data_IF_377073545366
#
_entry.id   IF_377073545366
#
_cell.length_a   1.000
_cell.length_b   1.000
_cell.length_c   1.000
_cell.angle_alpha   90.00
_cell.angle_beta   90.00
_cell.angle_gamma   90.00
#
_symmetry.space_group_name_H-M   'P 1'
#
loop_
_entity.id
_entity.type
_entity.pdbx_description
1 polymer ?
#
# COMPACT_ATOMS: atom_id res chain seq x y z
N UNK A 1 -3.01 -2.07 -3.15
CA UNK A 1 -3.25 -2.16 -1.82
C UNK A 1 -4.49 -0.46 -2.21
N UNK A 2 -4.83 -0.08 -3.45
CA UNK A 2 -5.91 1.35 -3.21
C UNK A 2 -7.39 1.16 -2.88
N UNK A 3 -8.00 -0.19 -2.28
CA UNK A 3 -9.20 -0.42 -2.06
C UNK A 3 -8.84 0.04 -0.57
N UNK A 4 -7.77 -0.28 0.31
CA UNK A 4 -7.55 0.63 1.83
C UNK A 4 -7.58 2.01 1.33
N UNK A 5 -7.17 2.53 0.92
CA UNK A 5 -6.76 3.79 0.55
C UNK A 5 -8.31 4.54 0.24
N UNK A 6 -9.09 3.76 -0.69
CA UNK A 6 -10.37 4.22 -0.97
C UNK A 6 -10.82 4.23 0.49
N UNK A 7 -11.23 3.44 1.20
CA UNK A 7 -11.83 3.00 2.17
C UNK A 7 -11.41 4.15 2.96
N UNK A 8 -10.21 4.58 3.57
CA UNK A 8 -9.44 5.81 4.22
C UNK A 8 -10.08 7.14 3.92
N UNK A 9 -10.07 6.83 2.60
CA UNK A 9 -10.66 8.44 1.74
C UNK A 9 -11.76 8.82 2.15
N UNK A 10 -12.58 7.96 2.31
CA UNK A 10 -14.16 7.49 2.09
C UNK A 10 -14.22 8.24 3.88
N UNK A 11 -13.84 8.04 4.72
CA UNK A 11 -14.15 7.86 6.52
C UNK A 11 -13.11 9.21 6.61
N UNK A 12 -12.27 9.55 6.25
CA UNK A 12 -11.04 10.54 6.98
C UNK A 12 -11.34 11.92 5.59
N UNK A 13 -11.69 11.90 4.76
CA UNK A 13 -11.50 12.92 3.59
C UNK A 13 -10.39 13.43 3.32
N UNK A 14 -9.37 12.47 3.53
CA UNK A 14 -8.11 12.34 2.96
C UNK A 14 -7.80 11.56 2.06
N UNK A 15 -7.19 11.71 0.70
CA UNK A 15 -7.06 11.22 -0.41
C UNK A 15 -5.16 11.09 -0.48
N UNK A 16 -4.95 9.53 0.45
CA UNK A 16 -3.16 9.32 0.12
C UNK A 16 -3.12 9.05 -1.18
N UNK A 17 -1.71 9.18 -1.18
CA UNK A 17 -1.08 8.53 -2.35
C UNK A 17 -0.78 7.21 -2.47
N UNK A 18 -0.46 6.88 -3.69
CA UNK A 18 -0.42 5.38 -4.24
C UNK A 18 0.45 4.46 -3.01
N UNK A 19 1.89 5.05 -3.01
CA UNK A 19 2.57 4.34 -1.83
C UNK A 19 2.22 4.17 -0.70
N UNK A 20 1.61 5.50 -0.09
CA UNK A 20 1.01 5.54 1.08
C UNK A 20 -0.49 4.77 1.40
N UNK A 21 -0.94 3.86 0.66
CA UNK A 21 -1.69 2.92 0.69
C UNK A 21 -1.47 2.00 1.43
N UNK A 22 -0.32 1.63 0.99
CA UNK A 22 0.22 0.30 2.29
C UNK A 22 0.20 0.70 3.17
N UNK A 23 0.60 1.75 3.68
CA UNK A 23 1.14 2.05 4.93
C UNK A 23 -0.56 1.96 5.97
N UNK A 24 -1.73 2.44 5.20
CA UNK A 24 -2.97 3.20 5.45
C UNK A 24 -3.35 1.34 5.20
N UNK A 25 -3.40 0.58 4.77
CA UNK A 25 -3.41 -1.17 4.76
C UNK A 25 -3.08 -1.51 6.02
N UNK A 26 -1.97 -1.81 5.97
CA UNK A 26 -1.13 -2.53 7.69
C UNK A 26 -1.83 -1.66 8.32
N UNK A 27 -2.37 -0.38 9.01
CA UNK A 27 -3.10 0.40 9.54
C UNK A 27 -4.31 -0.75 10.07
N UNK A 28 -5.16 -0.52 8.77
CA UNK A 28 -6.29 -1.09 8.64
C UNK A 28 -6.33 -2.60 9.35
N UNK A 29 -5.34 -3.08 9.07
CA UNK A 29 -5.64 -4.89 9.22
C UNK A 29 -4.74 -5.01 10.42
N UNK A 30 -3.97 -3.90 11.30
CA UNK A 30 -3.67 -4.29 12.60
C UNK A 30 -5.20 -3.73 13.23
N UNK A 31 -5.80 -2.68 12.86
CA UNK A 31 -6.97 -2.74 13.71
C UNK A 31 -8.06 -3.69 13.87
N UNK A 32 -8.05 -4.52 12.50
CA UNK A 32 -9.14 -5.33 12.47
C UNK A 32 -8.64 -6.55 13.43
N UNK A 33 -7.19 -6.46 13.83
CA UNK A 33 -6.92 -7.75 14.21
C UNK A 33 -6.89 -7.49 15.79
N UNK A 34 -6.59 -5.76 16.33
CA UNK A 34 -7.33 -5.56 17.70
C UNK A 34 -8.55 -6.12 18.43
N UNK A 35 -9.60 -5.75 17.28
CA UNK A 35 -10.93 -5.63 17.15
C UNK A 35 -11.24 -7.34 17.35
N UNK A 36 -10.46 -8.51 16.30
CA UNK A 36 -10.76 -9.59 16.62
C UNK A 36 -10.28 -9.97 18.28
N UNK A 37 -9.27 -9.36 18.49
CA UNK A 37 -8.93 -9.54 19.89
C UNK A 37 -9.40 -9.30 21.21
N UNK A 38 -10.17 -7.94 20.91
CA UNK A 38 -11.02 -7.47 21.77
C UNK A 38 -9.87 -6.34 22.67
N UNK A 39 -8.83 -6.33 21.66
CA UNK A 39 -7.76 -5.45 22.63
C UNK A 39 -7.79 -3.86 22.05
N UNK A 40 -7.77 -2.88 22.65
CA UNK A 40 -7.27 -1.37 22.72
C UNK A 40 -5.94 -0.59 22.37
N UNK A 41 -5.75 -1.15 21.37
CA UNK A 41 -4.35 -0.38 20.91
C UNK A 41 -3.92 1.12 20.02
N UNK A 42 -2.82 1.51 20.78
CA UNK A 42 -2.84 2.97 19.44
C UNK A 42 -2.15 2.48 18.22
N UNK A 43 -2.58 2.80 17.26
CA UNK A 43 -1.99 2.64 16.01
C UNK A 43 -1.63 3.72 15.47
N UNK A 44 0.34 4.25 14.88
CA UNK A 44 0.37 4.91 14.65
C UNK A 44 1.27 4.45 13.72
N UNK A 45 0.76 5.23 11.99
CA UNK A 45 1.20 4.91 10.71
C UNK A 45 1.61 6.42 10.27
N UNK A 46 2.66 6.25 9.29
CA UNK A 46 3.01 7.38 8.24
C UNK A 46 2.62 7.59 6.86
N UNK A 47 1.91 8.82 7.14
CA UNK A 47 0.93 9.08 5.64
C UNK A 47 1.97 9.80 4.37
N UNK A 48 2.53 9.11 4.21
CA UNK A 48 3.75 9.78 3.29
C UNK A 48 3.85 10.99 2.64
N UNK A 49 2.67 10.93 1.84
CA UNK A 49 2.17 11.64 0.79
C UNK A 49 0.83 12.05 0.22
N UNK A 50 0.20 12.67 -0.07
CA UNK A 50 -1.27 12.77 -0.72
C UNK A 50 -1.27 12.36 -2.14
N UNK A 51 -2.65 11.94 -2.87
CA UNK A 51 -2.80 11.31 -4.17
C UNK A 51 -3.17 12.85 -4.85
N UNK A 52 -3.48 13.54 -4.54
CA UNK A 52 -3.69 15.35 -5.51
C UNK A 52 -3.36 14.97 -7.08
N UNK A 53 -2.12 14.23 -7.26
CA UNK A 53 -1.44 14.50 -8.04
C UNK A 53 -1.16 12.62 -9.12
N UNK A 54 -2.01 12.08 -8.13
CA UNK A 54 -2.30 10.58 -8.57
C UNK A 54 -3.45 10.36 -9.08
N UNK A 55 -4.17 11.11 -9.38
CA UNK A 55 -6.16 10.76 -9.57
C UNK A 55 -5.82 9.84 -10.91
N UNK A 56 -4.75 9.90 -11.45
CA UNK A 56 -4.59 8.89 -12.75
C UNK A 56 -4.77 7.72 -12.32
N UNK A 57 -4.31 7.36 -11.09
CA UNK A 57 -4.04 5.39 -10.67
C UNK A 57 -5.14 5.35 -9.80
N UNK A 58 -5.60 6.14 -9.22
CA UNK A 58 -7.33 6.26 -8.67
C UNK A 58 -8.27 5.65 -9.62
N UNK A 59 -7.87 6.40 -10.92
CA UNK A 59 -8.74 6.54 -12.17
C UNK A 59 -8.65 5.08 -12.78
N UNK A 60 -7.38 4.65 -12.87
CA UNK A 60 -7.17 3.14 -13.55
C UNK A 60 -7.40 1.93 -12.27
N UNK A 61 -7.25 2.36 -11.17
CA UNK A 61 -7.75 1.23 -9.85
C UNK A 61 -9.61 1.06 -10.01
N UNK A 62 -10.18 1.97 -10.24
CA UNK A 62 -12.14 2.33 -10.69
C UNK A 62 -11.92 1.53 -12.05
N UNK A 63 -11.18 1.83 -12.95
CA UNK A 63 -11.48 1.49 -14.74
C UNK A 63 -10.70 -0.12 -14.51
N UNK A 64 -10.36 -0.68 -13.63
CA UNK A 64 -9.71 -2.43 -13.52
C UNK A 64 -8.75 -2.25 -14.61
N UNK A 65 -7.76 -1.36 -14.73
CA UNK A 65 -7.11 -1.08 -15.64
C UNK A 65 -5.41 -1.93 -15.14
N UNK A 66 -5.32 -1.86 -13.60
CA UNK A 66 -4.27 -2.26 -13.04
C UNK A 66 -3.71 -3.31 -13.21
N UNK A 67 -2.25 -3.59 -13.53
CA UNK A 67 -1.75 -5.16 -13.70
C UNK A 67 -1.65 -5.78 -12.51
N UNK A 68 -1.89 -6.78 -12.64
CA UNK A 68 -1.15 -7.75 -11.43
C UNK A 68 0.36 -7.90 -11.35
N UNK A 69 0.72 -7.28 -10.33
CA UNK A 69 2.26 -7.16 -10.06
C UNK A 69 2.87 -8.61 -9.37
N UNK A 70 3.35 -9.75 -10.37
CA UNK A 70 3.85 -10.95 -10.39
C UNK A 70 5.18 -10.86 -9.81
N UNK A 71 5.43 -11.42 -8.85
CA UNK A 71 6.88 -11.49 -8.29
C UNK A 71 7.50 -12.29 -9.21
N UNK A 72 8.25 -12.26 -9.81
CA UNK A 72 9.55 -13.34 -10.72
C UNK A 72 10.48 -13.54 -9.82
N UNK A 73 10.87 -14.85 -8.57
CA UNK A 73 11.73 -15.05 -7.60
C UNK A 73 13.34 -14.98 -8.87
N UNK A 74 12.69 -15.86 -10.02
CA UNK A 74 14.00 -16.20 -11.26
C UNK A 74 14.54 -15.01 -11.37
N UNK A 75 13.59 -13.81 -11.78
CA UNK A 75 14.34 -12.39 -12.36
C UNK A 75 15.18 -12.01 -11.68
N UNK A 76 14.35 -11.37 -10.14
CA UNK A 76 15.42 -11.26 -9.09
C UNK A 76 16.58 -11.30 -8.76
N UNK A 77 17.22 -13.13 -8.88
CA UNK A 77 17.71 -13.48 -8.59
C UNK A 77 18.61 -13.43 -9.53
N UNK A 78 18.55 -13.59 -10.82
CA UNK A 78 19.41 -13.18 -11.91
C UNK A 78 20.10 -11.65 -11.69
N UNK A 79 19.21 -11.25 -11.53
CA UNK A 79 19.35 -9.33 -11.59
C UNK A 79 20.55 -9.18 -10.41
N UNK A 80 20.19 -10.20 -9.07
CA UNK A 80 21.54 -10.17 -7.90
C UNK A 80 22.59 -10.95 -8.42
N UNK A 81 22.55 -11.69 -9.02
CA UNK A 81 23.77 -12.15 -8.98
C UNK A 81 24.48 -11.45 -10.07
N UNK A 82 24.58 -10.22 -10.68
CA UNK A 82 24.76 -9.31 -11.70
C UNK A 82 25.58 -8.01 -10.53
N UNK A 83 25.30 -7.66 -9.25
CA UNK A 83 25.63 -7.18 -8.44
C UNK A 83 27.12 -7.57 -8.50
N UNK A 84 27.75 -6.18 -8.33
CA UNK A 84 29.16 -6.06 -8.08
C UNK A 84 29.21 -6.72 -6.71
N UNK A 85 30.34 -7.54 -6.95
CA UNK A 85 30.75 -8.00 -5.18
C UNK A 85 31.74 -7.10 -4.52
N UNK A 86 30.56 -6.13 -3.29
CA UNK A 86 31.08 -5.02 -2.51
C UNK A 86 32.48 -6.37 -1.38
N UNK A 87 33.86 -5.56 -1.31
CA UNK A 87 34.47 -5.99 -0.32
C UNK A 87 34.33 -6.18 0.77
#
# INVERSE_FOLDING_TARGET
CFEAGVTFSKQEGIIPAPEANHAVKGAIDAALECKSKGESKTILFNLCGHGHFDMQAYADYFDNKLSEDVYNESEVNKALESLPKVA
#
